data_IF_654240817593
#
_entry.id   IF_654240817593
#
_cell.length_a   1.000
_cell.length_b   1.000
_cell.length_c   1.000
_cell.angle_alpha   90.00
_cell.angle_beta   90.00
_cell.angle_gamma   90.00
#
_symmetry.space_group_name_H-M   'P 1'
#
loop_
_entity.id
_entity.type
_entity.pdbx_description
1 polymer ?
#
# COMPACT_ATOMS: atom_id res chain seq x y z
N UNK A 1 -0.25 -1.29 -11.66
CA UNK A 1 -1.00 -0.88 -11.07
C UNK A 1 -1.99 0.73 -11.56
N UNK A 2 -3.23 0.93 -12.50
CA UNK A 2 -3.39 2.49 -12.97
C UNK A 2 -3.77 3.39 -11.74
N UNK A 3 -3.98 4.89 -12.45
CA UNK A 3 -4.11 5.97 -11.14
C UNK A 3 -5.64 5.79 -10.48
N UNK A 4 -6.10 5.11 -11.28
CA UNK A 4 -7.79 5.05 -10.62
C UNK A 4 -7.46 3.91 -9.65
N UNK A 5 -7.37 2.78 -9.91
CA UNK A 5 -6.83 1.24 -8.89
C UNK A 5 -6.24 1.79 -7.58
N UNK A 6 -5.13 2.67 -7.45
CA UNK A 6 -4.56 3.44 -6.55
C UNK A 6 -4.95 4.14 -5.75
N UNK A 7 -6.11 5.31 -6.56
CA UNK A 7 -6.65 6.12 -5.54
C UNK A 7 -7.85 5.27 -4.52
N UNK A 8 -8.07 4.37 -5.43
CA UNK A 8 -9.31 2.97 -4.60
C UNK A 8 -8.96 2.55 -3.19
N UNK A 9 -7.42 2.09 -3.76
CA UNK A 9 -7.13 1.19 -2.80
C UNK A 9 -6.69 2.69 -1.51
N UNK A 10 -5.97 3.91 -1.86
CA UNK A 10 -5.38 4.70 -1.04
C UNK A 10 -6.69 5.54 -0.15
N UNK A 11 -7.92 5.04 -0.92
CA UNK A 11 -9.58 5.68 -0.35
C UNK A 11 -10.01 4.71 0.98
N UNK A 12 -9.71 3.34 0.35
CA UNK A 12 -10.48 1.83 0.83
C UNK A 12 -8.89 2.07 2.42
N UNK A 13 -8.16 2.13 2.38
CA UNK A 13 -6.99 1.91 3.54
C UNK A 13 -6.63 3.30 4.55
N UNK A 14 -7.28 4.37 3.74
CA UNK A 14 -7.42 5.86 4.63
C UNK A 14 -8.78 5.53 5.75
N UNK A 15 -9.87 4.95 5.20
CA UNK A 15 -11.20 5.11 5.55
C UNK A 15 -10.75 3.50 6.99
N UNK A 16 -10.60 2.98 6.21
CA UNK A 16 -10.02 1.00 6.92
C UNK A 16 -9.03 1.72 8.47
N UNK A 17 -8.10 1.98 8.26
CA UNK A 17 -7.03 2.31 9.24
C UNK A 17 -7.11 4.30 9.80
N UNK A 18 -8.36 4.62 9.47
CA UNK A 18 -8.51 5.77 10.16
C UNK A 18 -7.19 6.73 9.82
N UNK A 19 -6.80 6.77 8.80
CA UNK A 19 -5.72 7.65 8.60
C UNK A 19 -5.84 8.30 7.14
N UNK A 20 -6.25 10.12 7.27
CA UNK A 20 -6.10 10.57 6.29
C UNK A 20 -4.64 10.96 5.59
N UNK A 21 -3.55 11.09 6.40
CA UNK A 21 -2.34 10.90 5.98
C UNK A 21 -1.79 9.81 5.04
N UNK A 22 -2.52 8.93 5.44
CA UNK A 22 -1.42 7.16 4.48
C UNK A 22 -1.89 7.88 2.86
N UNK A 23 -0.69 7.83 1.94
CA UNK A 23 -0.74 7.95 0.26
C UNK A 23 -0.25 6.58 -0.23
N UNK A 24 -0.78 5.88 -1.17
CA UNK A 24 -0.61 5.03 -2.30
C UNK A 24 0.12 5.38 -3.24
N UNK A 25 1.36 5.35 -3.38
CA UNK A 25 1.91 5.40 -4.99
C UNK A 25 2.71 4.23 -5.59
N UNK A 26 2.35 4.63 -7.38
CA UNK A 26 2.71 3.46 -8.13
C UNK A 26 4.46 3.35 -7.51
N UNK A 27 4.71 2.22 -7.98
CA UNK A 27 6.04 2.27 -8.00
C UNK A 27 6.63 2.06 -9.46
N UNK A 28 7.94 3.23 -9.93
CA UNK A 28 8.32 3.21 -11.43
C UNK A 28 8.98 1.54 -11.77
N UNK A 29 8.27 1.28 -12.58
CA UNK A 29 8.32 0.30 -13.60
C UNK A 29 8.04 -1.40 -13.02
N UNK A 30 7.11 -1.26 -12.12
CA UNK A 30 6.74 -1.63 -11.58
C UNK A 30 4.76 -1.83 -11.61
N UNK A 31 4.51 -2.82 -12.49
CA UNK A 31 2.93 -2.34 -12.99
C UNK A 31 2.42 -2.85 -11.45
N UNK A 32 2.62 -4.20 -10.92
CA UNK A 32 1.65 -4.74 -10.27
C UNK A 32 1.80 -4.84 -8.49
N UNK A 33 2.62 -3.72 -8.40
CA UNK A 33 2.83 -3.17 -6.82
C UNK A 33 2.90 -1.57 -6.49
N UNK A 34 2.88 -0.96 -5.33
CA UNK A 34 2.67 0.10 -4.92
C UNK A 34 3.08 0.62 -3.61
N UNK A 35 3.78 1.73 -3.35
CA UNK A 35 4.17 1.96 -2.19
C UNK A 35 3.15 2.66 -1.23
N UNK A 36 3.07 2.56 -0.12
CA UNK A 36 2.24 3.20 0.94
C UNK A 36 3.49 3.53 2.14
N UNK A 37 2.90 5.11 1.89
CA UNK A 37 3.63 5.66 2.39
C UNK A 37 2.63 6.61 3.97
N UNK A 38 3.42 7.23 5.00
CA UNK A 38 2.21 7.97 6.20
C UNK A 38 3.71 8.71 6.65
N UNK A 39 2.59 10.06 5.85
CA UNK A 39 3.66 11.40 6.69
C UNK A 39 5.32 11.51 6.21
N UNK A 40 4.55 10.78 4.86
CA UNK A 40 6.33 11.38 4.26
C UNK A 40 7.39 9.57 4.73
N UNK A 41 6.55 8.72 5.72
CA UNK A 41 7.50 7.67 5.88
C UNK A 41 6.80 6.42 5.36
N UNK A 42 7.75 5.50 4.91
CA UNK A 42 7.64 4.52 3.57
C UNK A 42 6.91 3.30 4.90
N UNK A 43 5.96 2.51 4.39
CA UNK A 43 5.47 1.67 5.39
C UNK A 43 5.52 0.50 5.07
N UNK A 44 5.09 0.42 3.65
CA UNK A 44 5.16 -1.36 2.70
C UNK A 44 4.48 -1.08 1.57
N UNK A 45 4.58 -2.38 1.29
CA UNK A 45 4.53 -2.34 -0.60
C UNK A 45 2.39 -3.31 -0.59
N UNK A 46 2.13 -2.41 -1.47
CA UNK A 46 0.74 -3.58 -1.62
C UNK A 46 1.30 -4.41 -3.25
N UNK A 47 0.91 -5.59 -3.37
CA UNK A 47 0.87 -6.28 -4.51
C UNK A 47 -0.66 -6.39 -4.95
N UNK A 48 -0.46 -7.01 -6.39
CA UNK A 48 -1.66 -7.10 -6.88
C UNK A 48 -1.39 -8.90 -7.42
N UNK A 49 -2.79 -9.21 -7.11
CA UNK A 49 -2.91 -10.82 -7.15
C UNK A 49 -3.84 -11.23 -7.89
N UNK A 50 -3.84 -11.57 -9.01
CA UNK A 50 -4.91 -11.68 -10.00
C UNK A 50 -5.06 -13.50 -10.32
N UNK A 51 -4.70 -14.32 -9.63
CA UNK A 51 -5.00 -15.83 -9.20
C UNK A 51 -5.93 -15.99 -9.12
N UNK A 52 -6.25 -17.63 -9.84
CA UNK A 52 -8.23 -17.74 -9.97
C UNK A 52 -8.67 -17.26 -10.55
N UNK A 53 -8.68 -15.84 -11.37
CA UNK A 53 -9.53 -14.73 -11.69
C UNK A 53 -10.10 -13.97 -11.32
N UNK A 54 -9.89 -13.71 -10.00
CA UNK A 54 -9.98 -12.87 -8.72
C UNK A 54 -8.93 -11.70 -8.63
N UNK A 55 -9.23 -10.48 -8.35
CA UNK A 55 -8.37 -9.65 -8.26
C UNK A 55 -8.14 -9.40 -6.68
N UNK A 56 -7.11 -9.43 -6.35
CA UNK A 56 -7.03 -9.23 -4.55
C UNK A 56 -5.94 -7.86 -4.21
N UNK A 57 -5.27 -7.80 -3.28
CA UNK A 57 -4.55 -6.67 -3.11
C UNK A 57 -3.96 -6.58 -1.62
N UNK A 58 -3.05 -7.23 -1.82
CA UNK A 58 -1.87 -7.58 -0.19
C UNK A 58 -0.90 -6.79 0.33
N UNK A 59 -0.97 -6.12 1.20
CA UNK A 59 -0.55 -4.68 1.83
C UNK A 59 0.24 -5.64 2.97
N UNK A 60 1.86 -5.46 2.47
CA UNK A 60 3.14 -6.08 3.36
C UNK A 60 3.58 -4.90 4.05
N UNK A 61 3.79 -5.04 5.43
CA UNK A 61 4.27 -4.21 6.26
C UNK A 61 5.52 -4.95 6.91
N UNK A 62 6.31 -4.72 6.76
CA UNK A 62 7.76 -4.55 7.39
C UNK A 62 7.88 -4.03 9.08
N UNK A 63 7.94 -4.79 9.87
CA UNK A 63 8.65 -3.90 11.00
C UNK A 63 9.94 -4.32 11.96
N UNK A 64 10.84 -3.36 11.73
CA UNK A 64 11.92 -3.52 12.07
C UNK A 64 12.49 -3.89 13.59
N UNK A 65 12.95 -5.35 14.02
CA UNK A 65 13.00 -4.78 15.69
C UNK A 65 13.35 -3.61 15.84
N UNK A 66 14.14 -2.89 15.63
CA UNK A 66 15.01 -2.01 15.90
C UNK A 66 14.29 -0.80 16.10
N UNK A 67 13.14 -1.12 15.33
CA UNK A 67 11.73 0.30 15.19
C UNK A 67 10.98 0.35 16.80
N UNK A 68 10.62 -1.26 17.50
CA UNK A 68 10.03 -1.28 18.63
C UNK A 68 10.71 -0.67 19.82
N UNK A 69 11.95 0.19 19.75
CA UNK A 69 11.84 0.76 21.19
C UNK A 69 10.94 1.14 22.06
N UNK A 70 11.52 1.19 23.40
CA UNK A 70 10.45 1.75 24.52
C UNK A 70 11.27 2.36 25.46
#
# INVERSE_FOLDING_TARGET
MDRITLSKIQNYLRTSLGSKQLKVEGRENKIDSADVTLNGEFLGVIFEDKEDGDVCYHFNMTILDIDLKN
#
